data_IF_787011230685
#
_entry.id   IF_787011230685
#
_cell.length_a   1.000
_cell.length_b   1.000
_cell.length_c   1.000
_cell.angle_alpha   90.00
_cell.angle_beta   90.00
_cell.angle_gamma   90.00
#
_symmetry.space_group_name_H-M   'P 1'
#
loop_
_entity.id
_entity.type
_entity.pdbx_description
1 polymer ?
#
# COMPACT_ATOMS: atom_id res chain seq x y z
N UNK A 1 -35.55 59.46 -23.02
CA UNK A 1 -34.89 58.24 -23.06
C UNK A 1 -36.21 56.96 -22.97
N UNK A 2 -36.83 57.19 -21.58
CA UNK A 2 -37.61 56.10 -21.25
C UNK A 2 -38.88 55.67 -22.02
N UNK A 3 -39.66 56.85 -22.75
CA UNK A 3 -40.97 56.64 -23.15
C UNK A 3 -40.87 56.17 -24.09
N UNK A 4 -40.03 56.28 -25.48
CA UNK A 4 -39.71 55.43 -26.71
C UNK A 4 -39.99 54.18 -26.38
N UNK A 5 -38.79 53.23 -25.22
CA UNK A 5 -38.84 51.69 -25.11
C UNK A 5 -40.05 51.36 -24.66
N UNK A 6 -41.08 52.05 -23.92
CA UNK A 6 -41.88 51.34 -23.24
C UNK A 6 -42.62 51.32 -24.62
N UNK A 7 -42.91 51.98 -25.86
CA UNK A 7 -44.04 52.29 -26.96
C UNK A 7 -43.45 51.75 -27.75
N UNK A 8 -42.03 50.93 -28.21
CA UNK A 8 -41.70 49.76 -28.84
C UNK A 8 -41.99 48.32 -28.32
N UNK A 9 -41.43 48.29 -26.73
CA UNK A 9 -42.47 47.39 -25.81
C UNK A 9 -43.20 46.42 -26.38
N UNK A 10 -44.42 47.95 -25.91
CA UNK A 10 -45.96 48.29 -26.02
C UNK A 10 -46.57 47.24 -27.38
N UNK A 11 -45.96 48.07 -28.31
CA UNK A 11 -46.07 47.77 -29.86
C UNK A 11 -46.09 46.21 -29.78
N UNK A 12 -44.51 45.97 -29.21
CA UNK A 12 -44.48 44.35 -29.93
C UNK A 12 -44.90 43.50 -29.27
N UNK A 13 -45.67 43.66 -28.12
CA UNK A 13 -46.55 42.70 -27.32
C UNK A 13 -47.67 42.30 -27.82
N UNK A 14 -48.24 43.89 -28.99
CA UNK A 14 -49.51 43.72 -29.45
C UNK A 14 -49.78 43.43 -30.42
N UNK A 15 -48.49 43.18 -31.67
CA UNK A 15 -48.26 42.50 -32.88
C UNK A 15 -47.78 41.26 -32.49
N UNK A 16 -47.69 40.66 -31.60
CA UNK A 16 -47.46 39.30 -31.45
C UNK A 16 -48.70 38.27 -30.60
N UNK A 17 -49.66 38.99 -30.30
CA UNK A 17 -50.99 38.32 -29.84
C UNK A 17 -51.40 38.35 -30.84
N UNK A 18 -51.59 38.44 -31.92
CA UNK A 18 -52.64 38.42 -33.14
C UNK A 18 -51.96 36.71 -34.35
N UNK A 19 -50.47 36.77 -33.65
CA UNK A 19 -49.62 35.68 -34.32
C UNK A 19 -49.55 34.46 -33.61
N UNK A 20 -49.68 34.58 -32.22
CA UNK A 20 -49.40 33.45 -30.86
C UNK A 20 -50.81 32.48 -31.57
N UNK A 21 -50.45 31.26 -32.09
CA UNK A 21 -51.55 29.89 -31.47
C UNK A 21 -51.66 29.67 -30.73
N UNK A 22 -52.91 28.91 -30.24
CA UNK A 22 -53.07 28.39 -28.76
C UNK A 22 -51.96 27.17 -28.06
N UNK A 23 -51.19 26.93 -29.19
CA UNK A 23 -49.79 25.95 -28.46
C UNK A 23 -48.99 26.81 -28.45
N UNK A 24 -48.66 27.89 -28.72
CA UNK A 24 -47.48 29.21 -27.78
C UNK A 24 -48.11 29.24 -26.50
N UNK A 25 -49.53 29.79 -25.95
CA UNK A 25 -49.79 30.12 -24.34
C UNK A 25 -49.45 28.76 -23.87
N UNK A 26 -49.83 27.45 -24.15
CA UNK A 26 -49.65 26.22 -23.59
C UNK A 26 -47.66 25.78 -22.94
N UNK A 27 -47.15 26.45 -24.22
CA UNK A 27 -45.70 26.14 -24.40
C UNK A 27 -44.98 27.09 -23.67
N UNK A 28 -45.41 28.07 -23.23
CA UNK A 28 -45.51 29.49 -22.49
C UNK A 28 -45.84 29.37 -21.08
N UNK A 29 -46.95 28.75 -20.83
CA UNK A 29 -47.19 28.56 -19.33
C UNK A 29 -46.60 26.95 -18.97
N UNK A 30 -46.14 26.76 -19.87
CA UNK A 30 -45.07 24.96 -19.44
C UNK A 30 -43.66 25.53 -18.83
N UNK A 31 -43.47 26.75 -19.52
CA UNK A 31 -41.87 26.99 -19.32
C UNK A 31 -42.30 28.32 -17.79
N UNK A 32 -42.38 27.59 -16.75
CA UNK A 32 -42.45 28.34 -15.43
C UNK A 32 -41.17 28.66 -15.04
N UNK A 33 -40.67 29.95 -15.98
CA UNK A 33 -38.99 30.53 -14.98
C UNK A 33 -38.36 30.03 -15.06
N UNK A 34 -37.24 29.48 -15.86
CA UNK A 34 -36.08 28.85 -15.46
C UNK A 34 -35.52 29.83 -14.40
N UNK A 35 -35.51 30.63 -14.12
CA UNK A 35 -34.72 32.09 -13.00
C UNK A 35 -35.15 31.86 -11.46
N UNK A 36 -36.05 30.84 -11.52
CA UNK A 36 -36.17 30.29 -10.02
C UNK A 36 -35.47 29.21 -9.54
N UNK A 37 -34.14 28.72 -9.08
CA UNK A 37 -33.46 27.61 -8.81
C UNK A 37 -34.40 27.19 -7.70
N UNK A 38 -35.24 25.74 -8.22
CA UNK A 38 -35.86 24.87 -7.44
C UNK A 38 -34.87 24.68 -6.27
N UNK A 39 -34.65 24.45 -5.09
CA UNK A 39 -34.03 23.73 -4.52
C UNK A 39 -34.38 22.04 -4.66
N UNK A 40 -33.06 21.61 -5.09
CA UNK A 40 -33.26 20.21 -5.67
C UNK A 40 -33.84 19.70 -4.30
N UNK A 41 -34.47 18.89 -4.04
CA UNK A 41 -34.58 17.93 -2.62
C UNK A 41 -32.97 16.88 -2.91
N UNK A 42 -32.55 16.92 -4.41
CA UNK A 42 -31.93 15.68 -4.58
C UNK A 42 -30.36 15.90 -3.94
N UNK A 43 -30.23 17.48 -3.26
CA UNK A 43 -28.94 18.12 -2.95
C UNK A 43 -29.29 17.92 -1.17
N UNK A 44 -29.74 17.19 -0.64
CA UNK A 44 -29.23 16.56 0.43
C UNK A 44 -28.61 15.16 0.37
N UNK A 45 -28.13 15.01 -0.79
CA UNK A 45 -26.68 14.55 -0.42
C UNK A 45 -25.88 15.71 -0.37
N UNK A 46 -25.58 15.06 1.30
CA UNK A 46 -25.12 16.57 2.01
C UNK A 46 -23.85 17.16 0.78
N UNK A 47 -23.04 18.46 1.24
CA UNK A 47 -22.20 18.56 0.43
C UNK A 47 -20.71 18.06 0.68
N UNK A 48 -20.74 17.62 1.52
CA UNK A 48 -19.50 16.42 2.25
C UNK A 48 -19.61 15.42 1.55
N UNK A 49 -20.56 14.98 1.11
CA UNK A 49 -21.05 13.57 0.40
C UNK A 49 -20.35 14.14 -1.14
N UNK A 50 -20.33 15.24 -1.90
CA UNK A 50 -19.93 15.88 -3.02
C UNK A 50 -18.44 16.51 -2.83
N UNK A 51 -18.01 16.62 -1.69
CA UNK A 51 -17.04 16.45 -1.52
C UNK A 51 -16.03 15.59 -0.80
N UNK A 52 -16.58 13.93 -1.29
CA UNK A 52 -15.64 13.33 -1.14
C UNK A 52 -14.21 13.03 -1.90
N UNK A 53 -13.34 13.49 -1.13
CA UNK A 53 -12.46 13.71 -2.08
C UNK A 53 -11.80 12.48 -2.46
N UNK A 54 -12.45 11.99 -3.96
CA UNK A 54 -11.68 10.84 -4.37
C UNK A 54 -10.21 10.78 -4.81
N UNK A 55 -9.12 9.98 -4.01
CA UNK A 55 -8.17 10.27 -4.22
C UNK A 55 -7.61 9.92 -5.63
N UNK A 56 -6.64 10.65 -6.15
CA UNK A 56 -6.36 10.85 -6.95
C UNK A 56 -5.22 9.44 -7.12
N UNK A 57 -5.60 9.21 -8.34
CA UNK A 57 -4.54 7.90 -8.78
C UNK A 57 -2.91 8.14 -8.29
N UNK A 58 -2.74 9.50 -8.13
CA UNK A 58 -1.12 9.66 -7.70
C UNK A 58 -1.18 9.44 -6.22
N UNK A 59 -1.88 9.78 -5.47
CA UNK A 59 -2.25 9.79 -4.23
C UNK A 59 -2.57 7.98 -3.49
N UNK A 60 -3.52 7.77 -4.76
CA UNK A 60 -3.29 6.00 -4.53
C UNK A 60 -2.05 5.43 -4.34
N UNK A 61 -1.73 5.92 -5.55
CA UNK A 61 0.21 5.31 -5.63
C UNK A 61 1.06 5.73 -5.10
N UNK A 62 1.01 6.70 -4.66
CA UNK A 62 1.36 7.03 -3.51
C UNK A 62 1.54 6.49 -1.82
N UNK A 63 0.19 5.99 -1.47
CA UNK A 63 0.21 4.98 -0.65
C UNK A 63 0.77 3.25 -0.73
N UNK A 64 0.34 3.23 -1.69
CA UNK A 64 0.80 1.89 -2.07
C UNK A 64 1.90 1.52 -2.09
N UNK A 65 3.03 2.89 -2.45
CA UNK A 65 4.53 2.90 -2.26
C UNK A 65 4.75 2.89 -0.59
N UNK A 66 3.89 3.87 -0.28
CA UNK A 66 4.91 3.50 1.56
C UNK A 66 3.86 2.10 2.10
N UNK A 67 3.12 2.11 1.78
CA UNK A 67 2.62 0.27 2.76
C UNK A 67 3.72 -0.64 1.84
N UNK A 68 4.14 -0.68 0.54
CA UNK A 68 5.22 -1.49 -0.28
C UNK A 68 6.83 -1.63 0.54
N UNK A 69 7.29 -0.26 0.91
CA UNK A 69 8.23 0.52 1.36
C UNK A 69 8.44 -0.54 2.68
N UNK A 70 7.24 -0.11 3.75
CA UNK A 70 7.68 -0.54 5.21
C UNK A 70 7.19 -1.87 5.21
N UNK A 71 6.47 -2.48 4.14
CA UNK A 71 6.34 -4.29 4.18
C UNK A 71 8.17 -4.15 3.93
N UNK A 72 8.96 -4.04 2.80
CA UNK A 72 9.85 -4.22 2.74
C UNK A 72 10.97 -4.01 3.74
N UNK A 73 10.85 -2.83 4.44
CA UNK A 73 11.47 -2.27 5.45
C UNK A 73 11.94 -3.50 6.65
N UNK A 74 10.25 -3.57 7.01
CA UNK A 74 10.24 -5.51 8.07
C UNK A 74 10.99 -6.27 7.60
N UNK A 75 10.46 -6.85 6.09
CA UNK A 75 11.50 -7.80 5.78
C UNK A 75 13.37 -7.58 5.94
N UNK A 76 13.53 -6.44 5.41
CA UNK A 76 14.90 -6.14 5.50
C UNK A 76 15.47 -6.59 7.17
N UNK A 77 14.84 -5.90 8.15
CA UNK A 77 14.77 -6.27 9.75
C UNK A 77 14.90 -7.67 10.32
N UNK A 78 13.95 -8.40 9.78
CA UNK A 78 14.01 -9.45 9.77
C UNK A 78 15.08 -10.42 9.33
N UNK A 79 15.51 -10.48 7.99
CA UNK A 79 16.48 -10.61 7.20
C UNK A 79 17.82 -10.45 8.43
N UNK A 80 18.21 -9.54 8.93
CA UNK A 80 19.07 -8.81 9.63
C UNK A 80 19.42 -9.66 10.87
N UNK A 81 17.87 -9.74 11.11
CA UNK A 81 17.97 -10.55 12.69
C UNK A 81 18.45 -12.50 12.30
N UNK A 82 17.99 -12.67 11.38
CA UNK A 82 18.09 -14.04 10.79
C UNK A 82 19.85 -14.46 10.41
N UNK A 83 20.32 -13.41 9.84
CA UNK A 83 21.44 -13.07 10.00
C UNK A 83 22.64 -13.47 10.80
N UNK A 84 22.43 -12.35 11.71
CA UNK A 84 22.95 -12.61 13.21
C UNK A 84 23.19 -13.78 13.91
N UNK A 85 21.80 -14.23 14.12
CA UNK A 85 21.77 -15.41 14.54
C UNK A 85 22.54 -16.83 13.89
N UNK A 86 22.29 -16.96 12.76
CA UNK A 86 22.76 -17.64 11.70
C UNK A 86 24.72 -17.65 12.05
N UNK A 87 24.99 -16.67 12.11
CA UNK A 87 26.12 -16.39 11.83
C UNK A 87 27.10 -16.74 13.61
N UNK A 88 25.99 -16.47 14.46
CA UNK A 88 25.81 -17.40 15.81
C UNK A 88 26.87 -18.64 15.87
N UNK A 89 25.31 -19.17 15.40
CA UNK A 89 24.99 -20.89 15.14
C UNK A 89 26.34 -21.35 14.69
N UNK A 90 27.36 -20.97 13.20
CA UNK A 90 28.03 -21.38 12.20
C UNK A 90 29.05 -21.33 13.69
N UNK A 91 29.56 -20.82 13.98
CA UNK A 91 30.43 -19.93 15.18
C UNK A 91 30.75 -20.91 16.20
N UNK A 92 29.34 -21.33 16.97
CA UNK A 92 29.21 -22.54 18.04
C UNK A 92 29.61 -23.72 17.33
N UNK A 93 28.97 -24.19 15.95
CA UNK A 93 29.63 -25.50 15.61
C UNK A 93 30.94 -24.93 15.19
N UNK A 94 31.42 -24.60 14.88
CA UNK A 94 33.25 -24.58 14.46
C UNK A 94 34.01 -24.34 15.95
N UNK A 95 33.13 -23.98 16.63
CA UNK A 95 34.53 -24.14 18.44
C UNK A 95 33.75 -26.07 18.61
N UNK A 96 32.35 -26.15 18.68
CA UNK A 96 32.18 -27.62 19.26
C UNK A 96 33.18 -28.35 17.93
N UNK A 97 33.52 -28.20 16.68
CA UNK A 97 34.07 -29.27 15.99
C UNK A 97 35.20 -29.39 16.32
N UNK A 98 36.06 -28.02 16.48
CA UNK A 98 37.12 -27.79 17.43
C UNK A 98 37.75 -28.81 18.48
N UNK A 99 36.59 -28.41 19.27
CA UNK A 99 36.68 -29.25 20.61
C UNK A 99 37.26 -30.71 20.36
N UNK A 100 35.70 -31.35 19.87
CA UNK A 100 35.79 -33.07 19.03
C UNK A 100 37.20 -33.20 18.32
N UNK A 101 37.86 -32.06 17.45
CA UNK A 101 39.25 -32.47 16.70
C UNK A 101 40.45 -32.89 18.06
N UNK A 102 40.12 -31.83 19.05
CA UNK A 102 41.50 -31.69 20.02
C UNK A 102 41.35 -33.58 20.48
N UNK A 103 40.10 -33.36 21.31
CA UNK A 103 40.06 -34.47 21.86
C UNK A 103 40.37 -36.02 21.24
N UNK A 104 39.85 -36.02 20.33
CA UNK A 104 40.21 -37.17 19.11
C UNK A 104 41.79 -37.30 18.94
N UNK A 105 42.50 -36.11 18.58
CA UNK A 105 43.99 -36.82 18.49
C UNK A 105 44.31 -37.34 19.95
N UNK A 106 44.02 -36.39 21.00
CA UNK A 106 44.35 -36.97 22.06
C UNK A 106 43.94 -38.74 22.24
N UNK A 107 42.85 -38.98 22.09
CA UNK A 107 42.71 -40.37 22.34
C UNK A 107 43.71 -40.98 21.20
N UNK A 108 43.50 -40.83 20.03
CA UNK A 108 44.70 -40.72 19.06
C UNK A 108 46.42 -41.31 19.78
N UNK A 109 46.62 -40.63 19.91
CA UNK A 109 48.28 -40.06 20.81
C UNK A 109 48.00 -41.57 22.07
N UNK A 110 47.08 -41.54 22.73
CA UNK A 110 47.07 -42.15 23.90
C UNK A 110 46.94 -43.99 23.54
N UNK A 111 45.90 -44.34 22.53
CA UNK A 111 46.10 -45.36 21.90
C UNK A 111 47.44 -45.86 21.18
N UNK A 112 47.94 -44.82 20.21
CA UNK A 112 49.63 -45.45 19.55
C UNK A 112 50.59 -45.20 20.99
N UNK A 113 50.69 -44.60 21.96
CA UNK A 113 51.63 -44.99 22.98
C UNK A 113 51.04 -46.60 24.21
N UNK A 114 49.59 -46.45 24.16
CA UNK A 114 49.28 -47.97 24.91
C UNK A 114 49.51 -49.24 24.07
N UNK A 115 49.63 -49.32 22.44
CA UNK A 115 49.55 -50.13 21.60
C UNK A 115 51.43 -50.32 21.54
N UNK A 116 52.22 -49.23 21.42
CA UNK A 116 53.77 -49.60 22.06
C UNK A 116 54.38 -50.14 22.96
N UNK A 117 53.68 -50.10 24.29
CA UNK A 117 54.21 -50.68 25.52
C UNK A 117 53.19 -51.88 25.24
N UNK A 118 52.06 -52.23 25.00
CA UNK A 118 52.14 -53.91 24.69
C UNK A 118 52.76 -54.38 23.94
N UNK A 119 53.59 -53.79 22.81
CA UNK A 119 54.62 -54.75 22.04
C UNK A 119 55.72 -55.09 22.57
N UNK A 120 56.14 -54.09 23.79
CA UNK A 120 57.21 -54.08 24.25
C UNK A 120 57.07 -55.01 25.37
N UNK A 121 56.16 -55.37 26.20
CA UNK A 121 55.80 -56.14 26.88
C UNK A 121 55.74 -57.52 26.26
N UNK A 122 54.64 -57.85 24.70
CA UNK A 122 54.61 -59.27 24.55
C UNK A 122 56.45 -59.54 24.23
N UNK A 123 57.02 -58.80 23.23
CA UNK A 123 58.72 -59.13 23.47
C UNK A 123 59.47 -59.25 24.45
N UNK A 124 59.14 -58.41 25.90
CA UNK A 124 59.77 -59.49 26.87
C UNK A 124 59.32 -60.79 27.45
N UNK A 125 57.98 -61.25 27.18
CA UNK A 125 57.91 -62.37 27.67
C UNK A 125 58.15 -63.80 26.38
N UNK A 126 58.53 -63.54 25.49
CA UNK A 126 59.21 -64.15 24.22
C UNK A 126 60.74 -64.86 24.85
N UNK A 127 61.34 -63.99 25.48
CA UNK A 127 62.75 -63.93 25.87
C UNK A 127 62.66 -64.71 27.44
#
# INVERSE_FOLDING_TARGET
>A
MSNAWKKVHRMKRFTMGAMTTPEYYEWWSKRINDNIPGLREECIRSIEEHLQVVPSELEIIKQDIEKRSSELGKKIEQLEEEKIRLGLDVDIHKLEAEKLRKGKNKAKEDLDSLKMDYNKEEKTKAD
#
